data_IF_272348738625
#
_entry.id   IF_272348738625
#
_cell.length_a   1.000
_cell.length_b   1.000
_cell.length_c   1.000
_cell.angle_alpha   90.00
_cell.angle_beta   90.00
_cell.angle_gamma   90.00
#
_symmetry.space_group_name_H-M   'P 1'
#
loop_
_entity.id
_entity.type
_entity.pdbx_description
1 polymer ?
#
# COMPACT_ATOMS: atom_id res chain seq x y z
N UNK A 1 13.14 -17.45 -21.13
CA UNK A 1 12.56 -16.56 -19.99
C UNK A 1 11.48 -16.08 -21.26
N UNK A 2 10.23 -15.91 -20.93
CA UNK A 2 9.04 -14.64 -21.57
C UNK A 2 8.55 -13.66 -20.41
N UNK A 3 8.51 -12.31 -21.16
CA UNK A 3 8.31 -11.29 -20.53
C UNK A 3 6.97 -10.60 -20.44
N UNK A 4 6.00 -10.46 -19.46
CA UNK A 4 4.86 -10.16 -19.33
C UNK A 4 4.62 -8.61 -18.83
N UNK A 5 3.38 -8.00 -19.46
CA UNK A 5 3.25 -6.77 -18.71
C UNK A 5 1.50 -6.17 -18.43
N UNK A 6 1.21 -5.66 -17.44
CA UNK A 6 -0.12 -5.47 -16.85
C UNK A 6 -0.40 -4.51 -17.80
N UNK A 7 0.18 -4.08 -18.56
CA UNK A 7 0.00 -2.59 -19.73
C UNK A 7 -0.23 -3.24 -21.11
N UNK A 8 -0.19 -4.75 -21.18
CA UNK A 8 -0.28 -5.51 -22.81
C UNK A 8 -0.77 -7.02 -21.94
N UNK A 9 -1.90 -6.91 -21.49
CA UNK A 9 -2.01 -8.71 -20.32
C UNK A 9 -1.66 -9.87 -21.50
N UNK A 10 -2.57 -9.27 -23.24
CA UNK A 10 -2.69 -10.33 -24.06
C UNK A 10 -1.25 -10.55 -24.87
N UNK A 11 -0.42 -10.21 -24.36
CA UNK A 11 0.85 -10.11 -24.87
C UNK A 11 2.25 -10.65 -24.04
N UNK A 12 2.54 -11.28 -25.05
CA UNK A 12 4.15 -12.19 -24.31
C UNK A 12 5.51 -11.72 -24.79
N UNK A 13 6.33 -11.45 -24.02
CA UNK A 13 7.84 -10.64 -25.49
C UNK A 13 8.22 -12.26 -24.94
N UNK A 14 8.95 -11.81 -26.22
CA UNK A 14 10.34 -13.04 -25.75
C UNK A 14 11.42 -12.86 -25.35
N UNK A 15 11.67 -11.50 -25.72
CA UNK A 15 12.93 -10.67 -25.18
C UNK A 15 12.75 -9.55 -24.16
N UNK A 16 13.51 -8.88 -23.53
CA UNK A 16 13.30 -7.71 -22.69
C UNK A 16 13.26 -6.74 -23.69
N UNK A 17 13.88 -6.61 -24.44
CA UNK A 17 14.07 -5.35 -25.65
C UNK A 17 13.16 -5.23 -26.04
N UNK A 18 12.14 -6.60 -26.40
CA UNK A 18 10.80 -6.04 -27.00
C UNK A 18 9.88 -5.61 -26.25
N UNK A 19 9.69 -6.40 -24.67
CA UNK A 19 9.06 -5.47 -23.97
C UNK A 19 9.39 -3.82 -23.77
N UNK A 20 10.64 -3.99 -23.43
CA UNK A 20 11.11 -2.48 -23.30
C UNK A 20 10.60 -1.53 -24.40
N UNK A 21 10.93 -2.03 -25.36
CA UNK A 21 10.39 -0.70 -26.52
C UNK A 21 8.76 -0.71 -27.13
N UNK A 22 8.58 -1.94 -26.75
CA UNK A 22 6.87 -1.32 -26.19
C UNK A 22 6.55 -0.83 -25.83
N UNK A 23 6.95 -0.55 -24.06
CA UNK A 23 6.46 -0.09 -22.98
C UNK A 23 7.18 1.69 -23.68
N UNK A 24 8.21 2.10 -23.73
CA UNK A 24 8.72 3.33 -24.66
C UNK A 24 7.61 3.95 -25.82
N UNK A 25 7.39 3.08 -26.58
CA UNK A 25 6.43 3.56 -27.67
C UNK A 25 5.02 4.24 -27.04
N UNK A 26 4.86 2.88 -26.26
CA UNK A 26 3.40 3.45 -25.52
C UNK A 26 3.31 4.30 -24.09
N UNK A 27 5.12 4.66 -24.10
CA UNK A 27 5.08 5.12 -22.65
C UNK A 27 3.90 6.91 -22.06
N UNK A 28 3.46 7.52 -23.14
CA UNK A 28 2.83 8.83 -23.00
C UNK A 28 1.57 7.91 -22.36
N UNK A 29 0.91 7.17 -23.34
CA UNK A 29 -0.28 6.13 -22.82
C UNK A 29 -0.53 5.75 -21.32
N UNK A 30 0.58 5.05 -21.50
CA UNK A 30 0.40 4.67 -19.90
C UNK A 30 0.28 5.58 -19.02
N UNK A 31 1.17 6.35 -19.24
CA UNK A 31 1.23 7.78 -17.94
C UNK A 31 0.14 8.39 -17.97
N UNK A 32 -0.76 8.62 -18.82
CA UNK A 32 -1.58 9.70 -19.32
C UNK A 32 -3.09 8.77 -18.55
N UNK A 33 -2.80 7.20 -19.07
CA UNK A 33 -3.87 6.16 -18.21
C UNK A 33 -3.65 6.00 -17.07
N UNK A 34 -2.00 6.13 -16.16
CA UNK A 34 -2.05 5.91 -14.89
C UNK A 34 -2.27 7.55 -13.83
N UNK A 35 -1.82 8.59 -14.88
CA UNK A 35 -2.87 9.55 -14.46
C UNK A 35 -4.04 10.00 -14.12
N UNK A 36 -5.01 9.45 -15.18
CA UNK A 36 -6.70 9.55 -15.45
C UNK A 36 -7.08 8.92 -14.74
N UNK A 37 -6.67 7.40 -14.44
CA UNK A 37 -7.34 6.58 -13.71
C UNK A 37 -7.83 6.88 -12.15
N UNK A 38 -8.57 6.71 -11.46
CA UNK A 38 -8.54 7.04 -10.17
C UNK A 38 -8.60 5.77 -9.74
N UNK A 39 -7.54 5.52 -9.10
CA UNK A 39 -6.82 4.07 -8.79
C UNK A 39 -7.87 3.52 -7.39
N UNK A 40 -8.80 2.10 -7.70
CA UNK A 40 -9.57 1.97 -6.46
C UNK A 40 -8.87 0.28 -6.74
N UNK A 41 -7.83 0.15 -5.64
CA UNK A 41 -7.50 -0.95 -5.58
C UNK A 41 -8.18 -1.82 -5.58
N UNK A 42 -8.90 -2.78 -6.84
CA UNK A 42 -9.77 -4.14 -6.93
C UNK A 42 -8.82 -4.60 -7.70
N UNK A 43 -7.86 -5.86 -7.49
CA UNK A 43 -7.53 -7.20 -7.90
C UNK A 43 -6.97 -7.98 -6.85
N UNK A 44 -7.89 -9.10 -7.16
CA UNK A 44 -7.64 -10.57 -6.01
C UNK A 44 -5.81 -10.57 -5.79
N UNK A 45 -5.45 -9.84 -4.87
CA UNK A 45 -4.33 -9.91 -4.06
C UNK A 45 -4.42 -11.26 -2.88
N UNK A 46 -3.17 -12.29 -3.04
CA UNK A 46 -3.12 -13.43 -1.92
C UNK A 46 -3.88 -12.51 -0.81
N UNK A 47 -5.15 -13.20 -0.15
CA UNK A 47 -5.19 -12.90 1.44
C UNK A 47 -3.83 -13.20 1.96
N UNK A 48 -3.37 -12.19 2.79
CA UNK A 48 -2.09 -11.97 3.59
C UNK A 48 -2.65 -11.42 4.65
N UNK A 49 -2.81 -12.75 5.86
CA UNK A 49 -3.57 -12.46 6.85
C UNK A 49 -2.51 -10.92 7.91
N UNK A 50 -3.17 -10.28 7.82
CA UNK A 50 -2.65 -8.97 8.78
C UNK A 50 -3.28 -8.56 9.54
N UNK A 51 -1.89 -8.97 11.07
CA UNK A 51 -3.00 -8.43 12.33
C UNK A 51 -3.11 -6.86 12.24
N UNK A 52 -3.19 -6.63 13.63
CA UNK A 52 -3.44 -5.23 13.66
C UNK A 52 -1.79 -5.08 13.63
N UNK A 53 -1.31 -3.45 13.39
CA UNK A 53 -0.55 -3.17 14.03
C UNK A 53 0.09 -2.41 14.67
N UNK A 54 0.87 -3.10 15.61
CA UNK A 54 1.06 -3.13 17.10
C UNK A 54 2.46 -2.09 17.22
N UNK A 55 1.61 -1.14 17.96
CA UNK A 55 2.80 0.62 18.38
C UNK A 55 3.47 0.17 19.42
N UNK A 56 3.35 -0.67 19.80
CA UNK A 56 3.80 -1.42 21.29
C UNK A 56 5.37 -1.85 20.87
N UNK A 57 5.67 -2.03 19.35
CA UNK A 57 6.75 -2.73 18.74
C UNK A 57 7.55 -1.24 17.97
N UNK A 58 6.92 0.14 18.14
CA UNK A 58 7.74 1.21 17.63
C UNK A 58 8.74 1.34 19.02
N UNK A 59 9.76 2.31 18.42
CA UNK A 59 10.89 2.65 19.31
C UNK A 59 9.78 3.88 20.21
N UNK A 60 10.52 4.51 20.85
CA UNK A 60 9.97 5.57 21.85
C UNK A 60 9.46 6.76 21.27
N UNK A 61 10.12 7.37 19.94
CA UNK A 61 10.30 8.79 19.28
C UNK A 61 8.98 8.47 18.06
N UNK A 62 8.57 7.14 17.52
CA UNK A 62 7.45 6.41 17.08
C UNK A 62 6.69 6.39 17.49
N UNK A 63 6.41 5.71 19.22
CA UNK A 63 5.56 6.25 20.34
C UNK A 63 4.79 7.55 20.42
N UNK A 64 6.07 8.63 20.60
CA UNK A 64 5.62 9.58 21.11
C UNK A 64 4.92 10.46 19.71
N UNK A 65 5.41 10.23 18.31
CA UNK A 65 5.04 10.75 17.40
C UNK A 65 3.61 10.18 17.20
N UNK A 66 2.91 8.58 17.59
CA UNK A 66 1.90 8.61 17.48
C UNK A 66 1.01 8.05 18.57
N UNK A 67 0.89 9.54 19.70
CA UNK A 67 0.07 9.26 20.42
C UNK A 67 -1.35 9.01 20.30
N UNK A 68 -1.40 7.52 20.60
CA UNK A 68 -2.98 6.91 20.45
C UNK A 68 -3.67 7.15 21.63
N UNK A 69 -4.86 7.59 21.49
CA UNK A 69 -5.51 7.68 21.97
C UNK A 69 -6.75 6.84 22.06
N UNK A 70 -7.30 5.96 22.97
CA UNK A 70 -8.14 5.14 22.87
C UNK A 70 -9.76 5.13 22.68
N UNK A 71 -10.17 6.56 22.62
CA UNK A 71 -11.73 7.04 22.01
C UNK A 71 -11.15 7.09 20.24
N UNK A 72 -10.11 6.93 19.90
CA UNK A 72 -9.95 7.48 18.56
C UNK A 72 -9.35 5.78 17.28
N UNK A 73 -10.19 5.41 16.42
CA UNK A 73 -9.44 4.43 15.51
C UNK A 73 -8.18 5.14 14.71
N UNK A 74 -7.39 4.20 14.66
CA UNK A 74 -5.92 4.88 13.45
C UNK A 74 -6.12 3.46 12.69
N UNK A 75 -5.66 3.92 11.16
CA UNK A 75 -5.93 3.24 10.18
C UNK A 75 -4.71 3.65 8.99
N UNK A 76 -4.09 2.28 8.53
CA UNK A 76 -3.11 2.72 7.45
C UNK A 76 -3.74 2.73 6.30
N UNK A 77 -3.86 3.46 5.31
CA UNK A 77 -4.63 2.72 4.18
C UNK A 77 -3.86 3.06 3.22
N UNK A 78 -2.37 2.91 3.43
CA UNK A 78 -1.43 3.10 2.07
C UNK A 78 -0.27 3.24 2.81
N UNK A 79 0.62 2.50 2.50
CA UNK A 79 2.25 2.41 2.38
C UNK A 79 3.48 2.29 1.26
N UNK A 80 4.30 2.89 1.71
CA UNK A 80 5.47 3.09 0.62
C UNK A 80 6.44 2.32 0.61
N UNK A 81 7.29 1.99 -1.06
CA UNK A 81 8.33 1.27 -1.18
C UNK A 81 8.16 0.16 -0.87
N UNK A 82 6.84 -0.34 -1.13
CA UNK A 82 6.47 -2.10 -1.90
C UNK A 82 6.35 -1.76 -3.15
N UNK A 83 6.50 -2.92 -4.18
CA UNK A 83 6.34 -2.82 -4.88
C UNK A 83 4.72 -3.57 -5.65
N UNK A 84 3.76 -2.64 -6.07
CA UNK A 84 2.27 -3.56 -6.11
C UNK A 84 1.72 -4.31 -7.23
N UNK A 85 0.78 -4.53 -6.87
CA UNK A 85 0.33 -5.03 -8.28
C UNK A 85 -0.14 -4.39 -9.75
N UNK A 86 0.32 -2.80 -9.56
CA UNK A 86 0.42 -2.19 -10.77
C UNK A 86 1.66 -1.85 -11.18
N UNK A 87 2.41 -2.98 -10.77
CA UNK A 87 4.21 -2.35 -10.99
C UNK A 87 4.26 -0.87 -11.04
N UNK A 88 4.12 -0.60 -9.61
CA UNK A 88 4.12 1.07 -8.99
C UNK A 88 4.63 0.79 -7.67
N UNK A 89 5.67 1.64 -7.66
CA UNK A 89 6.19 1.48 -6.22
C UNK A 89 6.06 3.11 -5.70
N UNK A 90 5.31 3.25 -4.29
CA UNK A 90 4.94 4.38 -3.82
C UNK A 90 6.36 4.84 -3.05
N UNK A 91 6.75 6.33 -3.27
CA UNK A 91 7.92 6.76 -2.68
C UNK A 91 7.49 7.72 -1.00
N UNK A 92 8.34 7.86 -0.57
CA UNK A 92 8.28 8.49 0.89
C UNK A 92 8.16 10.01 0.45
N UNK A 93 7.04 10.61 0.80
CA UNK A 93 6.48 11.65 1.10
C UNK A 93 5.51 12.34 0.35
N UNK A 94 5.90 11.20 -1.04
CA UNK A 94 4.20 11.42 -1.93
C UNK A 94 3.07 11.78 -1.37
N UNK A 95 2.05 11.84 0.04
CA UNK A 95 1.46 12.15 0.66
C UNK A 95 1.46 13.63 0.93
N UNK A 96 2.78 14.18 1.17
CA UNK A 96 2.91 15.68 1.62
C UNK A 96 1.71 16.74 1.43
N UNK A 97 1.42 16.61 -0.02
CA UNK A 97 0.45 17.40 -0.54
C UNK A 97 -1.11 17.48 -0.46
N UNK A 98 -1.37 15.76 -0.38
CA UNK A 98 -2.53 15.34 0.50
C UNK A 98 -2.78 15.81 1.57
N UNK A 99 -1.95 15.74 2.57
CA UNK A 99 -1.84 15.78 3.85
C UNK A 99 -1.88 17.50 4.12
N UNK A 100 -1.57 18.56 3.38
CA UNK A 100 -1.82 19.94 4.00
C UNK A 100 -2.93 20.27 3.43
N UNK A 101 -3.52 19.68 1.82
CA UNK A 101 -4.63 20.46 1.53
C UNK A 101 -6.14 19.51 1.63
N UNK A 102 -5.78 18.02 2.08
CA UNK A 102 -6.80 17.48 2.38
C UNK A 102 -7.59 16.78 4.10
N UNK A 103 -7.18 17.52 4.75
CA UNK A 103 -7.58 17.57 6.06
C UNK A 103 -8.99 17.94 6.50
N UNK A 104 -9.80 17.15 7.05
CA UNK A 104 -11.36 17.23 6.69
C UNK A 104 -12.15 16.90 6.26
N UNK A 105 -11.71 16.67 4.48
CA UNK A 105 -12.26 16.59 3.27
C UNK A 105 -12.68 15.32 2.59
N UNK A 106 -12.19 14.12 3.15
CA UNK A 106 -12.02 12.36 2.67
C UNK A 106 -12.96 12.17 3.66
N UNK A 107 -13.39 11.02 3.37
CA UNK A 107 -14.68 9.98 3.74
C UNK A 107 -13.64 9.00 3.95
N UNK A 108 -14.29 8.07 4.90
CA UNK A 108 -13.91 6.93 4.85
C UNK A 108 -15.13 5.85 4.46
N UNK A 109 -15.23 4.94 3.99
CA UNK A 109 -15.94 4.15 2.87
C UNK A 109 -15.54 2.55 3.05
N UNK A 110 -16.80 1.82 2.33
CA UNK A 110 -16.03 0.32 2.18
C UNK A 110 -16.34 0.23 0.60
N UNK A 111 -15.65 -0.78 0.14
CA UNK A 111 -15.28 -0.97 -1.12
C UNK A 111 -15.34 0.15 -2.19
N UNK A 112 -14.32 1.44 -1.86
CA UNK A 112 -15.29 2.57 -2.56
C UNK A 112 -16.16 2.96 -3.02
N UNK A 113 -17.43 2.44 -2.67
CA UNK A 113 -18.28 2.95 -3.01
C UNK A 113 -18.84 4.51 -1.99
N UNK A 114 -18.64 5.81 -2.95
CA UNK A 114 -19.12 6.97 -2.12
C UNK A 114 -20.81 7.62 -2.05
N UNK A 115 -21.20 6.25 -1.54
CA UNK A 115 -22.82 6.17 -1.27
C UNK A 115 -23.22 6.45 -0.01
N UNK A 116 -24.33 7.20 0.39
CA UNK A 116 -24.59 7.15 1.98
C UNK A 116 -24.60 5.81 3.31
N UNK A 117 -25.01 4.56 2.35
CA UNK A 117 -25.11 3.55 3.11
C UNK A 117 -23.38 2.89 3.20
N UNK A 118 -22.83 3.57 2.25
CA UNK A 118 -21.31 2.91 2.53
C UNK A 118 -20.85 3.88 3.43
N UNK A 119 -20.84 5.03 3.74
CA UNK A 119 -20.01 5.95 4.45
C UNK A 119 -20.09 5.73 6.13
N UNK A 120 -18.74 4.90 6.08
CA UNK A 120 -18.22 4.52 7.51
C UNK A 120 -17.74 5.73 8.21
N UNK A 121 -16.98 6.72 8.04
CA UNK A 121 -16.78 7.82 8.97
C UNK A 121 -17.43 9.26 7.81
N UNK A 122 -18.11 10.38 7.96
CA UNK A 122 -17.73 11.16 7.57
C UNK A 122 -16.43 12.39 7.82
N UNK A 123 -16.21 13.16 6.33
CA UNK A 123 -14.93 13.60 6.01
C UNK A 123 -14.70 14.65 7.54
N UNK A 124 -15.95 15.43 8.15
CA UNK A 124 -15.46 16.14 8.82
C UNK A 124 -15.06 15.94 10.55
N UNK A 125 -14.71 14.35 10.48
CA UNK A 125 -14.64 13.95 11.37
C UNK A 125 -13.12 13.08 11.21
N UNK A 126 -12.33 13.14 9.76
CA UNK A 126 -11.20 12.62 9.59
C UNK A 126 -10.35 13.10 9.40
N UNK A 127 -9.11 12.85 10.80
CA UNK A 127 -7.38 13.95 10.38
C UNK A 127 -6.45 12.77 9.78
N UNK A 128 -6.37 13.43 8.79
CA UNK A 128 -5.03 12.45 7.89
C UNK A 128 -3.28 12.93 8.11
N UNK A 129 -2.78 11.95 8.11
CA UNK A 129 -1.56 12.16 8.67
C UNK A 129 -0.21 11.21 8.12
N UNK A 130 1.07 11.67 8.14
CA UNK A 130 1.69 10.51 7.92
C UNK A 130 2.62 9.92 9.25
N UNK A 131 3.17 8.78 9.25
CA UNK A 131 4.29 8.18 10.07
C UNK A 131 5.07 6.78 9.56
N UNK A 132 6.68 7.10 9.92
CA UNK A 132 7.55 6.25 9.63
C UNK A 132 7.92 5.27 10.72
N UNK A 133 7.36 3.84 9.90
CA UNK A 133 7.84 2.63 11.08
C UNK A 133 8.37 1.24 10.10
N UNK A 134 9.16 0.71 11.01
CA UNK A 134 9.71 -0.21 10.26
C UNK A 134 8.67 -1.12 9.83
N UNK A 135 9.12 -1.73 9.03
CA UNK A 135 7.94 -3.22 8.62
C UNK A 135 8.44 -4.51 9.02
N UNK A 136 8.40 -4.62 10.46
CA UNK A 136 9.00 -5.70 11.60
C UNK A 136 7.30 -5.42 11.93
N UNK A 137 7.53 -3.92 12.80
CA UNK A 137 6.32 -3.66 13.67
C UNK A 137 4.86 -4.02 12.30
N UNK A 138 4.48 -3.66 11.47
CA UNK A 138 3.45 -4.38 10.53
C UNK A 138 3.22 -5.87 10.06
N UNK A 139 4.69 -6.91 10.94
CA UNK A 139 4.04 -7.83 10.46
C UNK A 139 4.65 -8.76 9.34
N UNK A 140 5.50 -7.52 8.65
CA UNK A 140 6.17 -8.00 7.42
C UNK A 140 7.38 -7.96 7.29
N UNK A 141 8.39 -9.30 6.81
CA UNK A 141 9.96 -9.87 6.98
C UNK A 141 10.80 -9.01 6.23
N UNK A 142 10.23 -7.81 5.69
CA UNK A 142 11.14 -6.75 4.80
C UNK A 142 12.05 -6.17 5.82
N UNK A 143 13.29 -5.45 5.26
CA UNK A 143 14.14 -4.21 6.05
C UNK A 143 13.56 -3.44 5.53
N UNK A 144 14.31 -2.64 6.61
CA UNK A 144 14.23 -1.55 6.34
C UNK A 144 12.55 -0.52 7.04
N UNK A 145 12.23 1.02 6.81
CA UNK A 145 10.73 1.48 6.97
C UNK A 145 10.67 1.60 6.02
N UNK A 146 9.07 1.65 6.31
CA UNK A 146 7.77 2.24 5.67
C UNK A 146 6.98 3.48 6.07
N UNK A 147 6.66 4.59 5.02
CA UNK A 147 5.64 5.47 5.72
C UNK A 147 4.78 5.16 5.06
N UNK A 148 3.74 5.45 6.36
CA UNK A 148 2.43 5.38 6.45
C UNK A 148 1.39 6.00 5.90
N UNK A 149 0.50 6.22 5.41
CA UNK A 149 -0.55 7.34 5.20
C UNK A 149 -1.48 6.85 6.55
N UNK A 150 -1.71 7.37 7.46
CA UNK A 150 -3.25 7.28 8.39
C UNK A 150 -4.17 8.01 8.44
N UNK A 151 -4.93 7.56 8.72
CA UNK A 151 -6.52 8.08 8.96
C UNK A 151 -7.05 7.97 10.53
N UNK A 152 -7.21 9.24 10.98
CA UNK A 152 -7.57 8.86 12.11
C UNK A 152 -8.79 9.71 12.92
N UNK A 153 -9.76 8.78 13.38
CA UNK A 153 -11.18 9.21 13.23
C UNK A 153 -12.09 8.46 14.51
N UNK A 154 -12.86 9.21 15.29
CA UNK A 154 -13.52 8.72 16.59
C UNK A 154 -14.27 7.78 16.93
N UNK A 155 -14.00 7.28 17.45
CA UNK A 155 -14.61 5.59 17.72
C UNK A 155 -16.34 5.77 17.63
N UNK A 156 -16.90 6.72 18.27
CA UNK A 156 -18.47 6.97 18.24
C UNK A 156 -18.89 7.54 17.16
N UNK A 157 -18.19 7.98 15.52
CA UNK A 157 -18.52 8.53 14.71
C UNK A 157 -18.46 7.32 13.75
N UNK A 158 -18.20 6.06 14.03
CA UNK A 158 -18.01 5.20 13.20
C UNK A 158 -19.65 4.61 12.95
N UNK A 159 -20.43 4.95 11.36
CA UNK A 159 -21.71 4.86 10.95
C UNK A 159 -22.11 3.39 10.81
N UNK A 160 -21.17 2.63 10.10
CA UNK A 160 -21.45 0.92 9.92
C UNK A 160 -21.31 0.13 11.09
N UNK A 161 -22.09 -0.42 11.94
CA UNK A 161 -22.12 -1.44 12.54
C UNK A 161 -20.97 -2.35 12.86
N UNK A 162 -21.29 -3.31 11.03
CA UNK A 162 -20.32 -4.41 11.27
C UNK A 162 -18.36 -3.70 10.93
N UNK A 163 -18.61 -2.62 10.45
CA UNK A 163 -16.84 -2.16 10.92
C UNK A 163 -16.75 -1.77 12.10
N UNK A 164 -17.43 -1.21 12.16
CA UNK A 164 -17.05 -0.74 14.09
C UNK A 164 -16.58 -2.53 14.64
N UNK A 165 -17.38 -3.07 14.88
CA UNK A 165 -17.33 -4.50 15.43
C UNK A 165 -15.78 -5.06 15.19
N UNK A 166 -15.83 -5.23 13.57
CA UNK A 166 -14.13 -5.53 13.40
C UNK A 166 -13.16 -5.46 13.69
N UNK A 167 -13.22 -3.59 14.05
CA UNK A 167 -12.41 -2.90 14.03
C UNK A 167 -12.16 -3.02 15.93
N UNK A 168 -13.27 -3.35 16.85
CA UNK A 168 -13.13 -3.02 17.88
C UNK A 168 -12.55 -4.88 18.51
N UNK A 169 -12.83 -5.69 17.54
CA UNK A 169 -12.38 -7.38 17.59
C UNK A 169 -10.72 -7.32 17.21
N UNK A 170 -10.19 -6.44 16.43
CA UNK A 170 -9.05 -6.26 15.63
C UNK A 170 -9.35 -7.35 14.48
N UNK A 171 -10.07 -7.79 14.02
CA UNK A 171 -10.07 -8.60 12.44
C UNK A 171 -9.70 -7.41 11.47
N UNK A 172 -9.61 -8.61 10.39
CA UNK A 172 -8.66 -8.21 9.27
C UNK A 172 -9.23 -7.43 8.56
N UNK A 173 -9.15 -6.05 8.39
CA UNK A 173 -9.89 -5.13 7.81
C UNK A 173 -8.45 -4.41 6.61
N UNK A 174 -8.34 -4.40 5.43
CA UNK A 174 -7.40 -4.09 4.63
C UNK A 174 -8.10 -2.59 4.31
N UNK A 175 -6.80 -1.66 4.39
CA UNK A 175 -7.11 -0.02 3.99
C UNK A 175 -6.61 0.28 2.40
N UNK A 176 -7.54 0.90 1.60
CA UNK A 176 -7.09 1.17 0.05
C UNK A 176 -7.43 2.83 0.29
N UNK A 177 -6.70 3.21 -0.72
CA UNK A 177 -7.00 4.74 -0.85
C UNK A 177 -7.60 4.91 -2.67
N UNK A 178 -8.48 5.38 -2.60
CA UNK A 178 -8.81 6.28 -3.96
C UNK A 178 -7.89 7.41 -4.41
N UNK A 179 -6.67 7.49 -5.07
CA UNK A 179 -5.64 8.22 -5.33
C UNK A 179 -5.76 8.42 -6.99
N UNK A 180 -5.29 9.58 -7.41
CA UNK A 180 -4.81 10.02 -8.83
C UNK A 180 -2.93 10.26 -8.58
N UNK A 181 -2.47 9.63 -9.59
CA UNK A 181 -0.99 9.72 -9.68
C UNK A 181 -0.88 10.96 -10.37
N UNK A 182 -0.03 12.20 -9.24
CA UNK A 182 0.56 13.49 -9.76
C UNK A 182 1.93 13.48 -10.61
N UNK A 183 3.08 13.26 -9.44
CA UNK A 183 3.97 13.02 -10.68
C UNK A 183 4.42 11.65 -9.91
N UNK A 184 5.02 10.89 -11.33
CA UNK A 184 5.67 9.88 -11.22
C UNK A 184 7.19 9.77 -12.24
N UNK A 185 7.72 8.47 -11.99
CA UNK A 185 8.96 8.60 -12.49
C UNK A 185 9.15 7.10 -13.60
N UNK A 186 8.98 6.89 -14.17
CA UNK A 186 9.29 5.28 -15.11
C UNK A 186 10.91 5.43 -15.03
N UNK A 187 11.21 3.44 -14.72
CA UNK A 187 11.61 3.02 -14.40
C UNK A 187 11.86 2.05 -15.20
N UNK A 188 13.48 2.13 -15.45
CA UNK A 188 13.53 0.66 -16.66
C UNK A 188 15.21 0.22 -16.69
N UNK A 189 15.48 -1.47 -16.43
CA UNK A 189 16.82 -1.84 -16.13
C UNK A 189 17.08 -2.12 -17.53
N UNK A 190 17.37 -1.04 -18.25
CA UNK A 190 17.91 -1.06 -19.72
C UNK A 190 19.31 -0.52 -19.72
N UNK A 191 20.56 -1.20 -20.55
CA UNK A 191 21.49 -1.17 -20.87
C UNK A 191 21.57 -0.58 -22.16
N UNK A 192 20.52 0.33 -22.53
CA UNK A 192 20.86 1.05 -24.03
C UNK A 192 20.92 2.22 -23.63
N UNK A 193 22.19 3.27 -24.42
CA UNK A 193 22.54 4.60 -24.05
C UNK A 193 21.12 5.59 -23.76
N UNK A 194 20.45 5.10 -25.19
CA UNK A 194 19.04 5.82 -25.12
C UNK A 194 17.97 6.09 -23.99
N UNK A 195 18.19 4.76 -23.59
CA UNK A 195 17.49 5.12 -21.98
C UNK A 195 17.94 5.45 -20.79
N UNK A 196 19.15 5.95 -21.25
CA UNK A 196 19.73 6.59 -19.38
C UNK A 196 19.18 7.11 -18.68
N UNK A 197 18.54 7.72 -18.92
CA UNK A 197 17.62 8.38 -17.81
C UNK A 197 16.51 7.63 -17.22
N UNK A 198 15.80 6.80 -17.72
CA UNK A 198 14.86 5.43 -17.33
C UNK A 198 15.94 4.57 -16.43
N UNK A 199 17.18 4.72 -16.39
CA UNK A 199 18.45 3.51 -16.02
C UNK A 199 18.19 4.31 -14.68
N UNK A 200 18.69 5.41 -15.26
CA UNK A 200 19.24 6.17 -13.65
C UNK A 200 17.98 6.49 -13.12
N UNK A 201 16.72 6.39 -13.13
CA UNK A 201 15.26 6.47 -12.54
C UNK A 201 15.32 4.87 -11.92
N UNK A 202 15.65 3.79 -12.58
CA UNK A 202 15.39 2.38 -12.14
C UNK A 202 16.54 2.28 -11.02
N UNK A 203 17.50 2.54 -10.91
CA UNK A 203 18.80 2.68 -10.06
C UNK A 203 18.61 3.43 -8.90
N UNK A 204 17.80 4.56 -9.10
CA UNK A 204 17.76 5.24 -7.88
C UNK A 204 16.62 4.95 -6.79
N UNK A 205 15.53 4.62 -7.49
CA UNK A 205 14.55 4.16 -6.89
C UNK A 205 14.55 2.61 -6.43
N UNK A 206 15.17 1.26 -7.09
CA UNK A 206 15.53 0.07 -6.86
C UNK A 206 15.27 -0.12 -5.30
N UNK A 207 16.33 0.91 -4.68
CA UNK A 207 17.20 0.31 -3.94
C UNK A 207 15.84 0.47 -2.38
N UNK A 208 14.62 1.18 -2.84
CA UNK A 208 13.56 1.47 -2.18
C UNK A 208 12.72 0.26 -2.30
N UNK A 209 12.86 -0.46 -2.89
CA UNK A 209 11.47 -2.08 -2.67
C UNK A 209 12.14 -2.43 -2.40
N UNK A 210 11.44 -3.08 -0.97
CA UNK A 210 11.34 -3.49 0.16
C UNK A 210 10.97 -5.08 -0.27
N UNK A 211 10.19 -5.56 -1.17
CA UNK A 211 9.51 -6.48 -1.39
C UNK A 211 10.32 -7.28 -2.73
N UNK A 212 11.61 -7.02 -2.45
CA UNK A 212 12.39 -7.03 -4.06
C UNK A 212 12.33 -8.42 -4.63
N UNK A 213 12.73 -9.21 -3.26
CA UNK A 213 12.79 -10.47 -2.87
C UNK A 213 11.55 -11.46 -3.15
N UNK A 214 10.48 -11.12 -3.80
CA UNK A 214 9.63 -11.84 -3.76
C UNK A 214 9.75 -11.92 -4.91
N UNK A 215 10.63 -11.03 -6.12
CA UNK A 215 10.61 -11.28 -7.69
C UNK A 215 11.44 -11.79 -7.96
N UNK A 216 11.54 -12.63 -8.92
CA UNK A 216 12.37 -13.32 -10.04
C UNK A 216 13.62 -12.26 -10.59
N UNK A 217 12.35 -11.27 -11.42
CA UNK A 217 13.20 -10.26 -11.90
C UNK A 217 12.54 -8.66 -12.10
N UNK A 218 12.66 -7.87 -11.82
CA UNK A 218 11.79 -6.52 -11.72
C UNK A 218 12.54 -5.65 -13.20
N UNK A 219 11.82 -5.99 -14.56
CA UNK A 219 12.35 -5.76 -15.39
C UNK A 219 12.06 -3.84 -15.51
N UNK A 220 11.01 -3.32 -14.82
CA UNK A 220 10.32 -1.80 -15.08
C UNK A 220 9.68 -1.96 -14.24
N UNK A 221 9.31 -0.43 -13.75
CA UNK A 221 8.31 -0.10 -12.98
C UNK A 221 8.03 1.20 -12.68
N UNK A 222 6.74 1.87 -12.54
CA UNK A 222 6.87 3.36 -11.98
C UNK A 222 6.85 3.92 -10.22
N UNK A 223 8.16 4.86 -10.15
CA UNK A 223 8.13 5.11 -8.98
C UNK A 223 7.18 6.34 -8.47
N UNK A 224 6.19 6.05 -8.01
CA UNK A 224 5.20 7.34 -7.51
C UNK A 224 5.27 8.57 -6.77
N UNK A 225 5.64 9.21 -6.72
CA UNK A 225 6.53 10.37 -6.40
C UNK A 225 5.45 11.53 -5.60
N UNK A 226 4.55 11.70 -5.87
CA UNK A 226 3.22 12.59 -5.70
C UNK A 226 1.83 12.06 -5.90
N UNK A 227 1.07 11.79 -4.95
CA UNK A 227 -0.42 11.32 -5.13
C UNK A 227 -0.76 12.15 -5.04
N UNK A 228 -2.72 12.53 -5.22
CA UNK A 228 -3.98 12.95 -4.50
C UNK A 228 -4.70 12.01 -4.24
N UNK A 229 -4.80 12.41 -2.43
CA UNK A 229 -6.47 11.19 -2.34
C UNK A 229 -7.39 11.98 -2.28
N UNK A 230 -8.23 11.14 -3.56
CA UNK A 230 -9.42 11.72 -3.98
C UNK A 230 -10.63 11.30 -3.39
N UNK A 231 -11.36 12.35 -2.33
CA UNK A 231 -12.81 12.10 -2.10
C UNK A 231 -12.59 11.08 -0.67
N UNK A 232 -11.93 10.06 -0.62
CA UNK A 232 -11.82 8.97 -0.08
C UNK A 232 -10.90 7.96 -0.09
N UNK A 233 -11.00 7.32 1.50
CA UNK A 233 -10.03 6.20 1.57
C UNK A 233 -10.90 4.96 2.20
N UNK A 234 -10.49 3.63 1.73
CA UNK A 234 -11.74 2.84 1.86
C UNK A 234 -11.39 1.37 2.66
N UNK A 235 -12.39 0.88 3.40
CA UNK A 235 -11.81 -0.79 4.19
C UNK A 235 -12.02 -1.33 2.54
N UNK A 236 -11.93 -2.17 2.67
CA UNK A 236 -11.93 -3.61 1.66
C UNK A 236 -11.17 -5.05 2.05
N UNK A 237 -11.82 -5.66 1.25
CA UNK A 237 -11.32 -7.50 2.04
C UNK A 237 -9.93 -7.54 1.52
N UNK A 238 -9.70 -6.56 0.17
CA UNK A 238 -8.49 -7.09 -0.83
C UNK A 238 -7.98 -5.78 -1.30
N UNK A 239 -6.92 -5.50 -0.98
CA UNK A 239 -6.23 -3.97 -1.27
C UNK A 239 -4.64 -4.41 -2.00
N UNK A 240 -4.69 -3.74 -3.14
CA UNK A 240 -3.23 -3.67 -3.46
C UNK A 240 -2.52 -3.99 -3.13
N UNK A 241 -2.06 -2.86 -1.93
CA UNK A 241 -1.12 -2.09 -1.07
C UNK A 241 -1.05 -3.43 -0.25
N UNK A 242 -0.11 -4.19 0.23
CA UNK A 242 -0.47 -5.37 1.24
C UNK A 242 0.05 -4.77 2.78
N UNK A 243 0.38 -3.57 2.67
CA UNK A 243 0.56 -3.23 4.06
C UNK A 243 -0.19 -2.13 4.73
N UNK A 244 -1.41 -2.66 4.75
CA UNK A 244 -2.32 -1.49 5.28
C UNK A 244 -2.98 -2.27 6.53
N UNK A 245 -3.91 -1.53 7.29
CA UNK A 245 -5.14 -1.77 8.42
C UNK A 245 -4.87 -1.08 9.78
N UNK A 246 -5.48 -1.57 10.54
CA UNK A 246 -5.47 -0.58 11.83
C UNK A 246 -4.12 -0.85 12.34
N UNK A 247 -4.26 0.44 12.97
CA UNK A 247 -3.01 0.92 13.97
C UNK A 247 -3.39 1.04 15.08
N UNK A 248 -2.92 -0.30 16.47
CA UNK A 248 -3.70 -0.55 17.65
C UNK A 248 -2.32 -0.45 19.15
N UNK A 249 -3.08 -0.07 20.32
CA UNK A 249 -1.88 -0.41 21.25
C UNK A 249 -2.13 -1.65 21.67
N UNK A 250 -1.55 -2.92 21.71
CA UNK A 250 -2.24 -4.33 22.00
C UNK A 250 -1.53 -3.67 23.19
N UNK A 251 -2.23 -3.86 24.18
CA UNK A 251 -2.68 -3.95 25.61
C UNK A 251 -3.03 -5.85 25.48
N UNK A 252 -1.72 -6.35 25.86
CA UNK A 252 -1.82 -7.90 26.02
C UNK A 252 -2.72 -8.04 27.33
N UNK A 253 -4.30 -8.35 26.51
CA UNK A 253 -5.08 -9.56 27.57
C UNK A 253 -4.12 -10.62 27.92
N UNK A 254 -4.13 -10.86 29.58
CA UNK A 254 -3.23 -11.90 29.89
C UNK A 254 -3.80 -13.41 29.71
N UNK A 255 -4.69 -13.42 28.82
CA UNK A 255 -5.95 -14.51 27.91
C UNK A 255 -4.86 -15.10 26.77
N UNK A 256 -4.06 -14.79 26.21
CA UNK A 256 -3.23 -14.13 24.62
C UNK A 256 -2.10 -15.66 25.66
N UNK A 257 -1.49 -14.94 26.54
CA UNK A 257 -0.40 -15.65 26.72
C UNK A 257 -0.12 -17.29 26.84
N UNK A 258 -1.67 -18.15 27.52
CA UNK A 258 -1.29 -19.32 27.42
C UNK A 258 -2.06 -19.94 26.01
N UNK A 259 -2.01 -19.64 24.73
CA UNK A 259 -2.42 -20.22 23.61
C UNK A 259 -1.05 -20.65 22.90
N UNK A 260 -0.24 -19.26 22.64
CA UNK A 260 1.11 -19.35 21.80
C UNK A 260 1.99 -20.13 22.29
N UNK A 261 2.26 -21.63 22.71
CA UNK A 261 3.02 -22.70 23.38
C UNK A 261 2.83 -23.58 22.32
N UNK A 262 1.62 -23.40 21.48
CA UNK A 262 1.65 -24.84 20.19
C UNK A 262 2.45 -24.63 19.26
N UNK A 263 3.58 -25.03 19.11
CA UNK A 263 4.72 -25.05 18.00
C UNK A 263 3.83 -25.06 16.91
N UNK A 264 4.06 -24.03 15.83
CA UNK A 264 3.73 -24.30 14.48
C UNK A 264 5.77 -24.77 14.10
N UNK A 265 4.94 -25.50 13.36
CA UNK A 265 6.33 -25.98 12.49
C UNK A 265 6.54 -25.56 11.01
N UNK A 266 7.77 -24.39 10.65
CA UNK A 266 7.73 -23.77 9.77
C UNK A 266 7.43 -24.63 8.28
N UNK A 267 6.57 -24.36 7.51
CA UNK A 267 6.72 -24.76 5.81
C UNK A 267 7.11 -23.83 5.39
N UNK A 268 8.03 -23.61 4.91
CA UNK A 268 8.65 -23.45 4.10
C UNK A 268 8.42 -23.50 2.65
N UNK A 269 7.34 -22.67 1.95
CA UNK A 269 7.31 -22.39 0.58
C UNK A 269 7.33 -21.32 0.18
N UNK A 270 8.55 -21.11 -0.03
CA UNK A 270 9.48 -19.23 -1.18
C UNK A 270 8.88 -19.90 -2.42
N UNK A 271 7.78 -20.05 -3.13
CA UNK A 271 7.51 -19.11 -4.27
C UNK A 271 7.71 -18.07 -4.87
N UNK A 272 9.14 -17.43 -5.63
CA UNK A 272 9.19 -16.56 -6.14
C UNK A 272 8.19 -15.94 -7.39
N UNK A 273 7.70 -15.12 -7.24
CA UNK A 273 6.46 -14.54 -8.16
C UNK A 273 7.05 -13.95 -9.05
N UNK A 274 6.68 -14.54 -10.19
CA UNK A 274 6.90 -14.14 -11.86
C UNK A 274 5.86 -12.74 -11.50
N UNK A 275 6.80 -11.95 -12.67
CA UNK A 275 5.70 -10.84 -12.59
C UNK A 275 4.71 -10.72 -14.05
N UNK A 276 3.76 -11.57 -13.56
CA UNK A 276 2.97 -11.81 -14.68
C UNK A 276 1.53 -11.71 -13.73
N UNK A 277 0.67 -11.13 -14.47
CA UNK A 277 -0.86 -11.15 -14.01
C UNK A 277 -1.27 -11.57 -14.93
N UNK A 278 -2.61 -12.14 -14.24
CA UNK A 278 -3.82 -12.42 -14.95
C UNK A 278 -4.60 -11.17 -14.58
#
# INVERSE_FOLDING_TARGET
>A
MKYKSIHFPDVEFETKEELFKELKDNLSVIQDQKKGKIYESYKKGQSINMKPIDVSKFDIEQQKALKLDDNYYYVAFNSTRVLDSHDDVHIDGLWKKTIQEKQFKNYVVTDHELEILNTVVRKEYVEIFTAKVPFAVLGKSYEGNTEILIYKFPKDKVQISIVKEWLDSGDELQGSVRMKYIKMAFCLDSNNPEDEEFKKNYDKYYQYIANKDEFEYIPYYFAILEASNEKESSFVLYGSNQVTGQVQSTKKTEAEVITSEIKEEPTNVTQKRKLSVI
#
